data_IF_517986292400
#
_entry.id   IF_517986292400
#
_cell.length_a   1.000
_cell.length_b   1.000
_cell.length_c   1.000
_cell.angle_alpha   90.00
_cell.angle_beta   90.00
_cell.angle_gamma   90.00
#
_symmetry.space_group_name_H-M   'P 1'
#
loop_
_entity.id
_entity.type
_entity.pdbx_description
1 polymer ?
#
# COMPACT_ATOMS: atom_id res chain seq x y z
N UNK A 1 -17.49 -10.84 -9.23
CA UNK A 1 -17.79 -10.67 -7.98
C UNK A 1 -17.39 -11.14 -6.70
N UNK A 2 -16.87 -10.50 -5.74
CA UNK A 2 -16.18 -10.33 -4.24
C UNK A 2 -16.73 -10.94 -3.22
N UNK A 3 -15.87 -11.69 -2.52
CA UNK A 3 -15.87 -12.06 -1.78
C UNK A 3 -15.31 -11.58 -0.64
N UNK A 4 -15.93 -11.80 0.96
CA UNK A 4 -15.43 -11.24 2.20
C UNK A 4 -14.27 -11.81 2.55
N UNK A 5 -13.34 -12.73 1.74
CA UNK A 5 -12.02 -12.77 2.05
C UNK A 5 -11.12 -12.18 1.01
N UNK A 6 -11.55 -11.95 -0.46
CA UNK A 6 -10.90 -10.92 -1.06
C UNK A 6 -11.18 -10.08 -0.61
N UNK A 7 -12.20 -9.06 0.39
CA UNK A 7 -11.97 -7.42 0.96
C UNK A 7 -10.88 -7.41 1.72
N UNK A 8 -10.90 -8.53 3.03
CA UNK A 8 -10.14 -8.59 3.73
C UNK A 8 -8.35 -8.31 3.28
N UNK A 9 -8.10 -9.59 2.55
CA UNK A 9 -6.90 -9.89 1.83
C UNK A 9 -6.44 -8.69 1.12
N UNK A 10 -7.38 -8.16 0.43
CA UNK A 10 -7.21 -6.77 -0.29
C UNK A 10 -6.69 -5.77 0.67
N UNK A 11 -7.32 -5.46 1.48
CA UNK A 11 -7.16 -4.63 2.59
C UNK A 11 -6.05 -4.63 3.33
N UNK A 12 -5.40 -5.85 3.80
CA UNK A 12 -4.05 -6.47 4.43
C UNK A 12 -3.31 -5.92 3.28
N UNK A 13 -3.43 -6.11 2.26
CA UNK A 13 -2.44 -6.18 1.38
C UNK A 13 -2.07 -4.63 0.91
N UNK A 14 -2.94 -3.62 1.06
CA UNK A 14 -2.80 -2.32 1.41
C UNK A 14 -2.47 -1.49 2.23
N UNK A 15 -2.15 -2.35 2.99
CA UNK A 15 -2.34 -1.91 4.55
C UNK A 15 -3.13 -0.94 5.39
N UNK A 16 -4.24 -0.77 5.05
CA UNK A 16 -5.66 -0.53 5.71
C UNK A 16 -6.19 -1.29 6.89
N UNK A 17 -6.03 -0.90 7.74
CA UNK A 17 -6.91 -1.29 8.83
C UNK A 17 -8.23 -1.23 8.68
N UNK A 18 -8.60 -1.85 9.50
CA UNK A 18 -10.75 -1.95 9.00
C UNK A 18 -10.99 -0.58 9.83
N UNK A 19 -10.49 0.36 10.91
CA UNK A 19 -10.43 1.74 10.91
C UNK A 19 -10.67 2.66 10.28
N UNK A 20 -9.66 2.51 9.42
CA UNK A 20 -9.36 3.65 8.10
C UNK A 20 -9.95 3.18 7.02
N UNK A 21 -10.46 2.04 6.85
CA UNK A 21 -11.47 1.91 6.36
C UNK A 21 -12.35 2.50 6.25
N UNK A 22 -12.95 1.94 6.86
CA UNK A 22 -14.50 2.78 8.11
C UNK A 22 -14.13 4.00 7.86
N UNK A 23 -13.64 5.07 7.64
CA UNK A 23 -13.12 6.13 8.09
C UNK A 23 -13.28 7.00 6.29
N UNK A 24 -12.82 5.70 5.50
CA UNK A 24 -13.01 6.56 3.81
C UNK A 24 -14.51 6.62 3.65
N UNK A 25 -14.91 5.30 3.97
CA UNK A 25 -15.84 4.82 3.54
C UNK A 25 -17.02 5.56 3.94
N UNK A 26 -16.86 6.59 5.25
CA UNK A 26 -17.79 7.25 5.98
C UNK A 26 -18.76 6.29 6.99
N UNK A 27 -18.59 5.13 7.24
CA UNK A 27 -19.41 4.36 8.30
C UNK A 27 -18.37 3.95 9.23
N UNK A 28 -19.15 3.39 10.96
CA UNK A 28 -18.51 2.84 11.40
C UNK A 28 -17.77 1.70 11.55
N UNK A 29 -16.49 1.52 11.85
CA UNK A 29 -16.16 0.60 11.73
C UNK A 29 -16.43 -1.23 11.84
N UNK A 30 -17.73 -1.07 12.74
CA UNK A 30 -18.47 -2.30 12.69
C UNK A 30 -19.26 -2.79 11.42
N UNK A 31 -19.30 -2.03 10.35
CA UNK A 31 -19.90 -1.99 9.43
C UNK A 31 -18.71 -2.62 8.75
N UNK A 32 -17.04 -2.50 8.29
CA UNK A 32 -16.18 -2.81 8.02
C UNK A 32 -16.13 -4.39 8.36
N UNK A 33 -16.14 -5.00 9.81
CA UNK A 33 -16.90 -5.95 10.28
C UNK A 33 -17.14 -7.38 9.77
N UNK A 34 -18.70 -6.39 9.71
CA UNK A 34 -20.21 -6.80 9.32
C UNK A 34 -19.02 -7.44 7.68
N UNK A 35 -18.61 -6.40 6.97
CA UNK A 35 -18.34 -6.64 5.53
C UNK A 35 -17.23 -8.02 5.09
N UNK A 36 -16.73 -8.33 6.36
CA UNK A 36 -15.50 -8.94 6.44
C UNK A 36 -15.87 -10.57 6.72
N UNK A 37 -17.04 -10.96 7.62
CA UNK A 37 -17.27 -11.82 8.21
C UNK A 37 -17.88 -12.80 7.03
N UNK A 38 -17.47 -13.66 7.32
CA UNK A 38 -18.30 -14.91 6.02
C UNK A 38 -19.35 -15.29 6.97
N UNK A 39 -19.97 -15.12 8.54
CA UNK A 39 -21.39 -15.19 8.70
C UNK A 39 -22.42 -13.90 8.35
N UNK A 40 -21.86 -12.85 8.45
CA UNK A 40 -22.85 -11.68 7.78
C UNK A 40 -23.34 -11.42 6.90
N UNK A 41 -23.89 -11.71 6.04
CA UNK A 41 -25.07 -11.52 4.63
C UNK A 41 -24.16 -9.91 4.18
N UNK A 42 -24.00 -8.58 5.31
CA UNK A 42 -23.73 -7.54 4.35
C UNK A 42 -22.65 -7.43 3.45
N UNK A 43 -22.85 -6.87 2.06
CA UNK A 43 -21.52 -7.08 1.51
C UNK A 43 -20.94 -5.63 1.79
N UNK A 44 -20.03 -5.00 1.07
CA UNK A 44 -19.24 -4.17 1.21
C UNK A 44 -19.80 -2.92 -0.48
N UNK A 45 -19.99 -1.96 -0.10
CA UNK A 45 -20.98 -0.86 -1.18
C UNK A 45 -19.62 -1.40 -2.20
N UNK A 46 -20.22 -0.85 -3.33
CA UNK A 46 -19.16 -0.83 -4.82
C UNK A 46 -18.26 0.05 -4.58
N UNK A 47 -18.59 0.81 -4.21
CA UNK A 47 -17.40 2.55 -4.08
C UNK A 47 -16.04 2.25 -3.29
N UNK A 48 -16.70 1.26 -2.54
CA UNK A 48 -15.35 0.51 -1.54
C UNK A 48 -14.71 -0.04 -2.32
N UNK A 49 -15.22 -0.68 -3.41
CA UNK A 49 -14.13 -1.95 -4.70
C UNK A 49 -14.21 -0.59 -5.46
N UNK A 50 -14.63 0.28 -5.25
CA UNK A 50 -13.62 0.84 -6.63
C UNK A 50 -12.61 1.22 -6.11
N UNK A 51 -12.91 2.46 -4.87
CA UNK A 51 -11.73 2.85 -4.00
C UNK A 51 -10.27 1.96 -3.44
N UNK A 52 -10.44 0.55 -3.64
CA UNK A 52 -9.34 -0.83 -3.11
C UNK A 52 -8.83 -0.84 -4.71
N UNK A 53 -9.66 -0.97 -6.00
CA UNK A 53 -9.24 -0.76 -6.85
C UNK A 53 -8.07 -0.25 -7.81
N UNK A 54 -9.15 1.14 -6.97
CA UNK A 54 -7.53 2.11 -7.39
C UNK A 54 -6.21 1.86 -6.94
N UNK A 55 -6.36 1.38 -5.65
CA UNK A 55 -5.05 1.69 -4.65
C UNK A 55 -4.18 0.31 -5.25
N UNK A 56 -4.56 -1.24 -5.30
CA UNK A 56 -4.21 -1.67 -6.34
C UNK A 56 -3.56 -1.88 -7.49
N UNK A 57 -4.19 -0.95 -8.14
CA UNK A 57 -3.77 -0.33 -9.62
C UNK A 57 -2.30 1.05 -9.26
N UNK A 58 -2.74 1.18 -8.29
CA UNK A 58 -1.44 2.22 -7.83
C UNK A 58 -0.15 1.36 -7.11
N UNK A 59 -0.63 0.48 -6.56
CA UNK A 59 0.91 -0.64 -6.07
C UNK A 59 1.36 -1.00 -7.50
N UNK A 60 0.37 -1.55 -8.13
CA UNK A 60 1.18 -2.07 -9.51
C UNK A 60 2.27 -1.33 -10.42
N UNK A 61 1.66 -0.01 -10.54
CA UNK A 61 2.52 0.93 -10.95
C UNK A 61 4.07 1.37 -10.46
N UNK A 62 3.32 1.11 -9.30
CA UNK A 62 4.51 1.58 -8.15
C UNK A 62 5.93 0.72 -8.53
N UNK A 63 5.43 -1.19 -8.11
CA UNK A 63 6.06 -2.02 -8.65
C UNK A 63 6.74 -2.16 -9.81
N UNK A 64 6.24 -1.71 -11.04
CA UNK A 64 6.57 -1.69 -12.14
C UNK A 64 7.84 -0.39 -12.39
N UNK A 65 6.91 0.14 -11.97
CA UNK A 65 8.22 1.77 -12.09
C UNK A 65 9.44 1.31 -11.54
N UNK A 66 9.37 0.85 -10.14
CA UNK A 66 10.19 0.49 -9.12
C UNK A 66 11.36 -1.03 -9.60
N UNK A 67 11.06 -1.44 -10.62
CA UNK A 67 11.71 -2.43 -11.21
C UNK A 67 12.34 -1.68 -12.37
N UNK A 68 11.54 -1.03 -12.69
CA UNK A 68 12.51 -0.10 -14.15
C UNK A 68 13.34 0.20 -13.79
N UNK A 69 13.34 1.17 -12.64
CA UNK A 69 14.79 1.86 -12.17
C UNK A 69 15.66 0.82 -11.84
N UNK A 70 15.48 -0.06 -11.35
CA UNK A 70 16.48 -0.85 -10.55
C UNK A 70 16.84 -1.53 -12.07
N UNK A 71 16.45 -1.82 -12.80
CA UNK A 71 16.84 -2.43 -13.97
C UNK A 71 18.06 -1.53 -15.19
N UNK A 72 17.10 -0.06 -14.69
CA UNK A 72 18.01 0.98 -15.29
C UNK A 72 19.17 1.11 -14.72
N UNK A 73 19.08 1.22 -13.74
CA UNK A 73 20.61 1.76 -12.74
C UNK A 73 20.74 0.67 -11.49
N UNK A 74 21.32 -0.25 -11.78
CA UNK A 74 22.12 -1.32 -10.92
C UNK A 74 22.49 -0.97 -9.99
N UNK A 75 22.27 -1.29 -8.06
CA UNK A 75 22.59 -1.27 -7.31
C UNK A 75 23.25 -2.17 -6.65
N UNK A 76 24.11 -2.15 -5.59
CA UNK A 76 23.90 -3.46 -4.90
C UNK A 76 23.14 -3.82 -4.01
N UNK A 77 22.62 -2.51 -3.70
CA UNK A 77 21.63 -3.08 -2.70
C UNK A 77 20.45 -1.75 -2.66
N UNK A 78 19.03 -2.15 -2.73
CA UNK A 78 18.12 -1.21 -3.09
C UNK A 78 17.75 -1.00 -1.70
N UNK A 79 17.47 0.61 -1.29
CA UNK A 79 17.00 1.04 -0.43
C UNK A 79 15.75 1.46 -0.31
N UNK A 80 15.02 0.87 0.33
CA UNK A 80 13.35 1.55 0.70
C UNK A 80 12.93 2.16 1.93
N UNK A 81 11.86 3.21 1.64
CA UNK A 81 11.77 3.69 2.94
C UNK A 81 10.84 2.63 3.81
N UNK A 82 10.85 3.32 5.49
CA UNK A 82 9.68 2.59 6.02
C UNK A 82 9.39 3.70 6.28
N UNK A 83 8.02 4.57 6.90
CA UNK A 83 8.02 5.61 7.40
C UNK A 83 7.08 5.40 8.78
N UNK A 84 7.20 6.02 9.83
CA UNK A 84 7.24 6.00 11.18
C UNK A 84 5.71 5.67 11.35
N UNK A 85 5.24 6.88 10.95
CA UNK A 85 3.72 7.51 10.93
C UNK A 85 3.30 8.49 10.23
N UNK A 86 2.32 8.92 10.19
CA UNK A 86 1.90 10.02 8.77
C UNK A 86 2.67 11.21 8.46
N UNK A 87 2.56 11.90 10.19
CA UNK A 87 3.54 13.05 9.86
C UNK A 87 5.15 12.93 9.11
N UNK A 88 5.68 11.66 9.80
CA UNK A 88 6.64 11.11 9.21
C UNK A 88 6.76 10.95 7.43
N UNK A 89 5.89 10.42 6.90
CA UNK A 89 5.37 10.33 5.69
C UNK A 89 5.51 11.43 4.95
N UNK A 90 4.39 12.45 5.40
CA UNK A 90 4.06 13.96 5.16
C UNK A 90 5.23 14.89 4.77
N UNK A 91 6.20 14.48 6.05
CA UNK A 91 7.70 15.62 6.02
C UNK A 91 8.35 15.19 5.19
N UNK A 92 8.43 13.80 4.77
CA UNK A 92 10.35 13.27 4.62
C UNK A 92 9.81 12.82 2.91
N UNK A 93 8.72 12.12 2.60
CA UNK A 93 8.80 11.88 1.15
C UNK A 93 8.65 12.90 -0.09
N UNK A 94 8.80 14.18 0.16
CA UNK A 94 8.86 15.35 -1.11
C UNK A 94 7.94 16.02 -0.96
N UNK A 95 6.93 16.34 -0.09
CA UNK A 95 5.91 17.14 0.22
C UNK A 95 4.45 16.29 0.54
N UNK A 96 3.37 16.67 0.81
CA UNK A 96 2.02 16.09 1.18
C UNK A 96 1.51 15.33 -0.22
N UNK A 97 1.27 14.46 -0.39
CA UNK A 97 0.22 13.86 -1.43
C UNK A 97 -1.09 13.65 -1.35
N UNK A 98 -1.20 13.80 0.61
CA UNK A 98 -2.57 13.04 1.00
C UNK A 98 -2.68 11.80 1.30
N UNK A 99 -1.57 10.71 0.64
CA UNK A 99 -1.35 9.71 0.83
C UNK A 99 -1.54 9.25 2.61
N UNK A 100 -2.10 7.47 2.30
CA UNK A 100 -2.17 6.90 3.63
C UNK A 100 -0.46 6.31 3.43
N UNK A 101 0.00 6.37 4.66
CA UNK A 101 1.35 6.03 5.47
C UNK A 101 1.85 4.55 5.10
N UNK A 102 0.59 3.85 5.81
CA UNK A 102 0.34 2.40 5.98
C UNK A 102 0.52 1.97 4.37
N UNK A 103 -0.58 2.55 3.58
CA UNK A 103 -0.28 2.20 2.36
C UNK A 103 0.72 2.74 1.73
N UNK A 104 1.32 3.69 1.81
CA UNK A 104 2.70 3.34 1.78
C UNK A 104 3.99 2.75 1.87
N UNK A 105 3.97 2.39 3.00
CA UNK A 105 4.47 0.87 3.56
C UNK A 105 4.75 -0.02 2.68
N UNK A 106 3.41 -0.44 2.85
CA UNK A 106 2.49 -2.13 1.82
C UNK A 106 2.97 -1.59 0.39
N UNK A 107 2.87 -0.67 -0.04
CA UNK A 107 3.50 -0.80 -1.22
C UNK A 107 4.98 -1.01 -1.46
N UNK A 108 5.76 0.01 -0.51
CA UNK A 108 7.05 -0.37 -0.58
C UNK A 108 7.54 -2.37 -0.26
N UNK A 109 6.90 -2.49 0.67
CA UNK A 109 6.46 -4.14 0.58
C UNK A 109 6.43 -4.52 -0.77
N UNK A 110 5.67 -4.20 -0.99
CA UNK A 110 5.33 -5.02 -2.81
C UNK A 110 6.10 -5.17 -3.80
N UNK A 111 7.46 -3.87 -3.32
CA UNK A 111 8.14 -3.52 -4.22
C UNK A 111 9.45 -4.48 -3.84
N UNK A 112 9.83 -4.71 -2.44
CA UNK A 112 10.37 -5.20 -1.90
C UNK A 112 10.36 -7.18 -1.97
N UNK A 113 9.40 -7.40 -2.31
CA UNK A 113 9.06 -8.91 -2.58
C UNK A 113 9.57 -9.22 -3.84
N UNK A 114 8.81 -8.12 -4.51
CA UNK A 114 9.15 -7.90 -6.38
C UNK A 114 10.57 -8.53 -6.81
N UNK A 115 11.79 -6.93 -6.10
CA UNK A 115 12.75 -7.02 -6.35
C UNK A 115 13.63 -8.47 -6.05
N UNK A 116 13.08 -8.85 -4.51
CA UNK A 116 13.88 -9.67 -3.84
C UNK A 116 13.75 -11.02 -4.91
N UNK A 117 12.81 -11.57 -5.10
CA UNK A 117 12.31 -12.37 -6.17
C UNK A 117 13.35 -12.27 -7.60
N UNK A 118 13.26 -10.99 -8.57
CA UNK A 118 14.23 -10.68 -9.39
C UNK A 118 15.61 -11.03 -9.07
N UNK A 119 16.54 -11.11 -7.58
CA UNK A 119 17.36 -11.14 -7.48
C UNK A 119 18.56 -9.94 -6.54
N UNK A 120 17.56 -8.70 -6.81
CA UNK A 120 18.02 -7.65 -5.71
C UNK A 120 18.12 -7.72 -4.35
N UNK A 121 18.98 -6.84 -3.56
CA UNK A 121 19.41 -6.90 -2.52
C UNK A 121 18.65 -5.80 -2.05
N UNK A 122 17.92 -5.75 -0.75
CA UNK A 122 17.19 -5.04 -0.40
C UNK A 122 17.28 -4.28 0.89
N UNK A 123 17.55 -3.27 1.16
CA UNK A 123 17.19 -2.63 3.10
C UNK A 123 16.53 -1.66 3.32
N UNK A 124 15.97 -1.73 4.44
CA UNK A 124 14.43 -0.54 4.99
C UNK A 124 15.37 0.07 5.60
N UNK A 125 15.27 1.38 5.34
CA UNK A 125 15.79 2.57 6.06
C UNK A 125 14.41 3.57 6.83
N UNK A 126 14.60 3.89 7.66
CA UNK A 126 13.72 5.32 8.18
C UNK A 126 13.81 6.42 7.61
N UNK A 127 14.71 6.67 6.94
CA UNK A 127 15.26 8.00 6.12
C UNK A 127 14.68 7.55 4.86
N UNK A 128 14.68 8.69 4.25
CA UNK A 128 14.66 7.90 2.91
C UNK A 128 15.48 8.67 1.76
N UNK A 129 16.81 7.59 1.74
CA UNK A 129 17.89 7.67 1.00
C UNK A 129 17.51 7.93 -0.97
N UNK A 130 16.86 7.52 -1.10
CA UNK A 130 16.59 7.15 -2.68
C UNK A 130 15.54 8.59 -2.92
N UNK A 131 15.44 9.11 -4.24
CA UNK A 131 15.18 9.83 -4.97
C UNK A 131 13.53 9.64 -4.90
N UNK A 132 12.84 10.85 -4.51
CA UNK A 132 11.46 10.66 -4.03
C UNK A 132 10.20 10.09 -5.32
N UNK A 133 10.94 10.43 -6.56
CA UNK A 133 10.28 10.29 -7.83
C UNK A 133 10.57 9.06 -7.94
N UNK A 134 11.02 8.15 -7.43
CA UNK A 134 11.08 6.59 -7.63
C UNK A 134 9.36 6.21 -7.19
N UNK A 135 9.07 7.04 -6.17
CA UNK A 135 8.01 5.89 -5.12
C UNK A 135 6.28 7.15 -5.28
N UNK A 136 6.84 7.93 -6.64
CA UNK A 136 5.37 8.87 -7.13
C UNK A 136 4.60 7.84 -8.45
#
# INVERSE_FOLDING_TARGET
MHTKAELRATRERLGIPQSKLAEIAGVQVRAVKRWESPKNPQQAPADVWAYLGEQLKAQDQIVDYAVSVAEASPAEVIRLPHWANQEDYDNNHGGPDHGYWRTANANARAVAITLEALGYSVEWVHENPVPLEAWK
#
